data_IF_207585460811
#
_entry.id   IF_207585460811
#
_cell.length_a   1.000
_cell.length_b   1.000
_cell.length_c   1.000
_cell.angle_alpha   90.00
_cell.angle_beta   90.00
_cell.angle_gamma   90.00
#
_symmetry.space_group_name_H-M   'P 1'
#
loop_
_entity.id
_entity.type
_entity.pdbx_description
1 polymer ?
#
# COMPACT_ATOMS: atom_id res chain seq x y z
N UNK A 1 -0.51 17.79 19.96
CA UNK A 1 -0.21 17.49 18.71
C UNK A 1 0.18 16.47 19.06
N UNK A 2 -0.79 15.01 19.02
CA UNK A 2 -0.51 13.99 18.96
C UNK A 2 0.64 13.39 18.18
N UNK A 3 1.99 13.03 19.32
CA UNK A 3 2.95 11.94 18.46
C UNK A 3 2.67 10.98 17.65
N UNK A 4 2.54 10.39 16.47
CA UNK A 4 2.56 9.50 15.42
C UNK A 4 3.72 8.73 15.46
N UNK A 5 4.11 7.55 15.18
CA UNK A 5 4.85 7.14 14.88
C UNK A 5 5.32 6.03 13.15
N UNK A 6 5.76 5.76 12.90
CA UNK A 6 5.77 5.53 11.49
C UNK A 6 6.55 3.70 11.68
N UNK A 7 6.47 2.70 11.83
CA UNK A 7 7.16 1.60 11.72
C UNK A 7 6.44 1.07 10.26
N UNK A 8 7.31 -0.30 10.08
CA UNK A 8 7.04 -1.29 9.13
C UNK A 8 7.25 -2.73 9.62
N UNK A 9 6.45 -3.64 8.76
CA UNK A 9 6.11 -4.83 9.40
C UNK A 9 7.27 -5.42 9.50
N UNK A 10 8.13 -5.51 8.94
CA UNK A 10 9.84 -6.01 9.27
C UNK A 10 9.91 -5.11 10.62
N UNK A 11 9.62 -3.78 11.16
CA UNK A 11 10.03 -3.65 12.58
C UNK A 11 9.40 -4.11 13.34
N UNK A 12 7.89 -4.21 13.55
CA UNK A 12 6.80 -4.88 14.35
C UNK A 12 6.27 -6.09 13.35
N UNK A 13 6.87 -7.08 13.33
CA UNK A 13 6.33 -8.03 13.28
C UNK A 13 5.05 -8.83 14.15
N UNK A 14 4.75 -8.17 15.61
CA UNK A 14 4.22 -8.57 16.36
C UNK A 14 2.73 -7.80 16.23
N UNK A 15 2.71 -6.72 15.37
CA UNK A 15 1.30 -6.05 14.82
C UNK A 15 0.68 -6.70 13.66
N UNK A 16 1.28 -7.81 13.20
CA UNK A 16 1.20 -7.64 11.40
C UNK A 16 -0.56 -8.75 11.87
N UNK A 17 -0.88 -8.84 13.11
CA UNK A 17 -2.18 -9.63 13.09
C UNK A 17 -3.13 -8.10 13.47
N UNK A 18 -3.34 -7.41 13.78
CA UNK A 18 -3.65 -6.00 14.21
C UNK A 18 -4.10 -5.38 12.77
N UNK A 19 -2.91 -5.52 12.05
CA UNK A 19 -2.80 -4.74 10.75
C UNK A 19 -3.65 -5.64 9.69
N UNK A 20 -3.42 -6.81 9.45
CA UNK A 20 -4.76 -7.42 8.55
C UNK A 20 -6.07 -7.60 9.14
N UNK A 21 -6.18 -7.57 10.54
CA UNK A 21 -7.94 -7.24 10.86
C UNK A 21 -8.45 -6.00 10.72
N UNK A 22 -7.51 -4.70 10.98
CA UNK A 22 -8.05 -3.28 10.30
C UNK A 22 -8.14 -3.14 8.85
N UNK A 23 -7.09 -3.79 7.47
CA UNK A 23 -7.35 -3.77 6.83
C UNK A 23 -8.68 -5.07 6.00
N UNK A 24 -8.74 -5.95 6.61
CA UNK A 24 -9.86 -6.64 6.10
C UNK A 24 -11.26 -6.06 6.88
N UNK A 25 -11.41 -5.35 7.64
CA UNK A 25 -12.58 -4.64 7.72
C UNK A 25 -12.42 -3.25 7.35
N UNK A 26 -11.50 -2.69 5.94
CA UNK A 26 -11.51 -1.38 5.40
C UNK A 26 -11.86 -1.67 4.02
N UNK A 27 -11.66 -2.86 3.88
CA UNK A 27 -11.98 -3.39 2.28
C UNK A 27 -13.56 -3.62 1.78
N UNK A 28 -14.00 -2.95 0.71
CA UNK A 28 -14.89 -2.94 0.46
C UNK A 28 -15.00 -4.52 -0.40
N UNK A 29 -16.46 -4.90 -0.44
CA UNK A 29 -16.96 -6.63 -1.16
C UNK A 29 -16.61 -6.97 -2.22
N UNK A 30 -15.94 -5.63 -3.30
CA UNK A 30 -15.20 -5.60 -4.61
C UNK A 30 -14.15 -6.39 -4.11
N UNK A 31 -13.67 -5.87 -3.29
CA UNK A 31 -12.09 -6.50 -3.02
C UNK A 31 -11.60 -8.01 -2.82
N UNK A 32 -13.25 -8.08 -2.18
CA UNK A 32 -12.88 -9.72 -1.51
C UNK A 32 -13.06 -10.89 -2.90
N UNK A 33 -13.61 -10.27 -4.08
CA UNK A 33 -14.03 -10.92 -4.95
C UNK A 33 -13.12 -11.03 -6.02
N UNK A 34 -11.93 -10.01 -5.83
CA UNK A 34 -10.74 -10.12 -7.27
C UNK A 34 -9.88 -10.95 -7.20
N UNK A 35 -9.62 -11.75 -7.90
CA UNK A 35 -8.42 -12.77 -8.48
C UNK A 35 -7.12 -12.22 -8.22
N UNK A 36 -7.15 -11.06 -8.69
CA UNK A 36 -5.33 -10.64 -8.56
C UNK A 36 -5.16 -10.36 -6.93
N UNK A 37 -6.03 -9.44 -6.23
CA UNK A 37 -5.46 -8.92 -4.82
C UNK A 37 -5.53 -10.08 -3.95
N UNK A 38 -6.69 -11.12 -4.39
CA UNK A 38 -6.89 -12.14 -3.49
C UNK A 38 -5.56 -13.31 -3.49
N UNK A 39 -4.65 -13.24 -4.83
CA UNK A 39 -3.31 -14.02 -5.43
C UNK A 39 -2.54 -12.83 -4.80
N UNK A 40 -2.40 -12.06 -4.99
CA UNK A 40 -1.06 -11.29 -4.56
C UNK A 40 -1.19 -10.09 -3.23
N UNK A 41 -2.05 -10.03 -2.81
CA UNK A 41 -1.94 -8.68 -1.63
C UNK A 41 -1.64 -9.44 -0.62
N UNK A 42 -2.15 -11.10 0.20
CA UNK A 42 -1.51 -11.60 1.02
C UNK A 42 0.31 -11.92 0.81
N UNK A 43 0.12 -11.71 0.03
CA UNK A 43 2.04 -12.32 -0.72
C UNK A 43 2.65 -10.71 0.17
N UNK A 44 2.02 -9.21 0.41
CA UNK A 44 3.02 -8.04 0.39
C UNK A 44 3.22 -8.26 1.55
N UNK A 45 2.98 -8.77 2.71
CA UNK A 45 3.36 -8.77 4.34
C UNK A 45 4.72 -9.55 4.21
N UNK A 46 4.83 -10.77 3.49
CA UNK A 46 5.92 -11.30 3.33
C UNK A 46 7.12 -11.50 2.17
N UNK A 47 6.90 -10.63 0.71
CA UNK A 47 7.93 -10.49 0.37
C UNK A 47 8.43 -8.57 0.19
N UNK A 48 7.08 -7.91 0.79
CA UNK A 48 7.76 -6.69 0.88
C UNK A 48 7.35 -6.46 2.00
N UNK A 49 7.72 -6.65 3.14
CA UNK A 49 7.56 -6.26 4.89
C UNK A 49 7.95 -4.68 4.95
N UNK A 50 8.89 -4.49 4.24
CA UNK A 50 9.70 -3.22 4.16
C UNK A 50 8.29 -1.69 4.17
N UNK A 51 7.71 -2.35 2.88
CA UNK A 51 6.95 -1.25 1.98
C UNK A 51 5.44 -1.76 2.71
N UNK A 52 4.84 -2.16 3.81
CA UNK A 52 3.94 -2.52 4.77
C UNK A 52 3.99 -1.66 5.81
N UNK A 53 3.39 -0.63 6.33
CA UNK A 53 3.28 0.11 7.16
C UNK A 53 2.53 0.15 8.42
N UNK A 54 2.57 1.06 9.71
CA UNK A 54 1.28 1.14 10.32
C UNK A 54 1.81 2.45 10.88
N UNK A 55 0.74 2.97 11.27
CA UNK A 55 0.75 4.21 11.94
C UNK A 55 0.50 4.05 13.60
N UNK A 56 1.47 4.56 14.17
CA UNK A 56 1.17 3.98 16.32
C UNK A 56 0.89 5.93 16.51
N UNK A 57 0.06 5.73 17.62
CA UNK A 57 -0.39 6.80 18.75
C UNK A 57 0.61 6.26 19.73
N UNK A 58 0.79 7.74 20.14
CA UNK A 58 1.37 8.16 21.68
C UNK A 58 1.76 6.13 22.93
N UNK A 59 0.28 5.43 22.39
CA UNK A 59 -0.14 4.37 23.29
C UNK A 59 0.61 3.47 22.57
N UNK A 60 1.08 3.60 21.75
CA UNK A 60 1.48 2.38 20.49
C UNK A 60 0.33 1.82 19.61
N UNK A 61 -0.74 1.95 20.10
CA UNK A 61 -1.93 1.83 19.18
C UNK A 61 -2.02 1.51 17.73
N UNK A 62 -2.14 0.68 16.93
CA UNK A 62 -2.29 0.98 15.56
C UNK A 62 -3.57 1.73 15.46
N UNK A 63 -3.32 2.41 14.90
CA UNK A 63 -4.21 4.13 13.77
C UNK A 63 -4.29 3.87 12.37
N UNK A 64 -3.68 3.46 11.89
CA UNK A 64 -3.32 3.86 10.64
C UNK A 64 -2.69 2.19 9.99
N UNK A 65 -2.81 1.74 8.60
CA UNK A 65 -1.83 0.51 8.14
C UNK A 65 -1.86 1.08 6.94
N UNK A 66 -0.75 0.88 5.77
CA UNK A 66 -0.15 1.23 4.63
C UNK A 66 0.14 0.53 4.11
N UNK A 67 -0.23 -0.24 2.98
CA UNK A 67 0.18 -0.63 1.68
C UNK A 67 0.81 -0.21 0.50
N UNK A 68 1.95 -0.65 -0.15
CA UNK A 68 2.51 -0.33 -1.13
C UNK A 68 3.40 -1.55 -1.34
N UNK A 69 4.04 -1.08 -3.22
CA UNK A 69 4.53 -2.01 -3.72
C UNK A 69 5.54 -1.48 -4.39
N UNK A 70 7.08 -1.64 -5.01
CA UNK A 70 8.12 -1.24 -5.06
C UNK A 70 7.76 -1.69 -6.35
N UNK A 71 8.09 -0.41 -7.43
CA UNK A 71 7.93 -1.06 -9.20
C UNK A 71 9.27 -0.12 -9.48
N UNK A 72 9.25 -0.68 -10.98
CA UNK A 72 10.29 -0.10 -11.87
C UNK A 72 9.14 0.85 -12.53
N UNK A 73 9.99 2.48 -13.00
CA UNK A 73 9.01 2.51 -13.89
C UNK A 73 9.75 4.06 -14.34
N UNK A 74 9.42 4.35 -15.87
CA UNK A 74 10.10 4.58 -16.38
C UNK A 74 10.22 6.44 -16.15
N UNK A 75 8.81 6.94 -15.69
CA UNK A 75 8.42 8.28 -15.35
C UNK A 75 7.38 8.87 -16.86
N UNK A 76 6.91 8.19 -17.01
CA UNK A 76 6.32 8.22 -18.60
C UNK A 76 4.85 8.05 -18.40
N UNK A 77 3.81 9.10 -18.28
CA UNK A 77 2.71 8.25 -18.15
C UNK A 77 2.13 7.73 -19.46
N UNK A 78 2.60 7.68 -20.30
CA UNK A 78 1.96 6.59 -21.03
C UNK A 78 2.53 5.21 -20.87
N UNK A 79 3.34 4.95 -20.37
CA UNK A 79 3.60 3.66 -19.81
C UNK A 79 2.71 3.28 -18.71
N UNK A 80 2.11 3.64 -17.90
CA UNK A 80 1.08 3.42 -16.89
C UNK A 80 0.12 2.52 -17.62
N UNK A 81 -0.27 1.90 -17.62
CA UNK A 81 -1.24 0.60 -17.93
C UNK A 81 -2.96 1.40 -17.17
N UNK A 82 -3.91 1.29 -18.06
CA UNK A 82 -5.36 1.86 -17.72
C UNK A 82 -6.00 0.44 -17.12
N UNK A 83 -5.17 -0.68 -16.36
CA UNK A 83 -5.46 -1.42 -15.27
C UNK A 83 -5.14 -1.36 -14.24
N UNK A 84 -4.53 -0.41 -14.04
CA UNK A 84 -4.65 0.41 -12.70
C UNK A 84 -3.70 -0.51 -11.81
N UNK A 85 -4.61 -0.46 -10.62
CA UNK A 85 -4.06 -1.09 -9.27
C UNK A 85 -3.62 -2.67 -9.61
N UNK A 86 -4.07 -3.50 -10.20
CA UNK A 86 -3.94 -4.94 -10.85
C UNK A 86 -2.59 -4.94 -11.23
N UNK A 87 -1.96 -3.98 -12.39
CA UNK A 87 -1.13 -3.80 -12.63
C UNK A 87 0.13 -3.84 -12.13
N UNK A 88 0.14 -2.80 -11.35
CA UNK A 88 1.29 -2.59 -10.46
C UNK A 88 1.30 -3.38 -9.41
N UNK A 89 0.62 -4.37 -8.82
CA UNK A 89 0.62 -5.31 -8.09
C UNK A 89 1.43 -6.67 -9.13
N UNK A 90 0.92 -6.35 -10.41
CA UNK A 90 1.88 -7.93 -10.99
C UNK A 90 3.13 -7.43 -11.37
N UNK A 91 3.49 -6.02 -11.64
CA UNK A 91 4.53 -5.19 -12.13
C UNK A 91 5.84 -5.61 -10.57
N UNK A 92 5.39 -5.21 -8.99
CA UNK A 92 5.84 -5.61 -8.20
C UNK A 92 6.71 -6.74 -8.27
N UNK A 93 5.32 -7.68 -8.02
CA UNK A 93 6.01 -9.00 -7.81
C UNK A 93 7.05 -9.60 -9.24
N UNK A 94 6.28 -9.63 -10.25
CA UNK A 94 7.28 -9.71 -11.92
C UNK A 94 8.68 -9.33 -11.78
N UNK A 95 8.91 -7.92 -10.92
CA UNK A 95 10.31 -7.53 -10.57
C UNK A 95 10.68 -8.03 -9.75
N UNK A 96 10.15 -8.49 -8.57
CA UNK A 96 10.68 -9.12 -7.75
C UNK A 96 11.09 -10.30 -8.05
N UNK A 97 10.71 -11.31 -8.73
CA UNK A 97 10.82 -12.77 -9.70
C UNK A 97 11.74 -12.72 -10.70
N UNK A 98 11.99 -11.42 -11.43
CA UNK A 98 13.22 -10.98 -11.95
C UNK A 98 14.15 -10.71 -11.75
N UNK A 99 14.12 -10.25 -10.57
CA UNK A 99 15.52 -9.32 -10.31
C UNK A 99 15.41 -8.24 -10.34
N UNK A 100 14.60 -7.44 -11.33
CA UNK A 100 14.47 -5.90 -11.58
C UNK A 100 14.28 -5.11 -10.36
N UNK A 101 15.63 -4.26 -10.55
CA UNK A 101 15.86 -3.06 -9.57
C UNK A 101 14.17 -1.82 -9.28
N UNK A 102 13.50 -1.66 -8.37
CA UNK A 102 12.59 -0.83 -8.27
C UNK A 102 13.09 0.92 -8.43
N UNK A 103 12.85 1.78 -8.83
CA UNK A 103 13.01 3.06 -8.51
C UNK A 103 11.40 3.51 -7.95
N UNK A 104 10.16 3.36 -7.66
CA UNK A 104 9.70 3.72 -7.85
C UNK A 104 8.50 3.09 -6.53
N UNK A 105 7.95 3.68 -5.77
CA UNK A 105 6.97 3.48 -5.23
C UNK A 105 5.27 3.28 -5.53
N UNK A 106 4.60 2.32 -5.27
CA UNK A 106 2.77 2.37 -5.93
C UNK A 106 2.64 2.34 -4.39
N UNK A 107 1.39 2.94 -4.27
CA UNK A 107 0.45 3.10 -3.44
C UNK A 107 -0.67 2.55 -3.69
N UNK A 108 -0.78 1.35 -2.64
CA UNK A 108 -2.26 0.12 -2.87
C UNK A 108 -3.30 0.34 -1.84
N UNK A 109 -3.05 0.38 -0.33
CA UNK A 109 -4.13 1.06 0.50
C UNK A 109 -3.61 1.90 1.51
N UNK A 110 -4.38 2.56 1.94
CA UNK A 110 -4.52 3.15 3.31
C UNK A 110 -6.24 2.50 4.36
N UNK A 111 -5.81 2.00 5.16
CA UNK A 111 -6.52 1.66 6.23
C UNK A 111 -6.86 2.44 7.48
N UNK A 112 -7.41 3.47 7.79
CA UNK A 112 -7.81 3.88 9.23
C UNK A 112 -8.95 3.37 10.11
N UNK A 113 -8.95 3.17 11.23
CA UNK A 113 -10.17 3.14 12.40
C UNK A 113 -11.21 3.83 12.00
N UNK A 114 -12.58 3.24 12.23
CA UNK A 114 -13.71 3.91 12.03
C UNK A 114 -13.49 5.27 13.29
N UNK A 115 -13.05 4.90 14.41
CA UNK A 115 -12.92 5.88 15.55
C UNK A 115 -11.79 6.84 15.21
N UNK A 116 -11.18 7.01 14.10
CA UNK A 116 -9.90 7.26 14.11
C UNK A 116 -9.91 8.32 12.83
N UNK A 117 -10.81 8.41 11.95
CA UNK A 117 -11.50 9.01 10.66
C UNK A 117 -11.63 10.62 11.47
N UNK A 118 -11.69 11.51 10.19
CA UNK A 118 -11.78 13.15 10.40
C UNK A 118 -10.60 13.65 11.07
N UNK A 119 -9.83 12.58 11.24
CA UNK A 119 -8.50 13.80 12.42
C UNK A 119 -7.52 13.57 11.23
N UNK A 120 -7.30 14.06 10.24
CA UNK A 120 -6.58 14.42 9.20
C UNK A 120 -5.21 12.85 8.60
N UNK A 121 -5.52 12.11 9.26
CA UNK A 121 -4.85 10.77 9.40
C UNK A 121 -3.51 10.56 7.89
N UNK A 122 -5.19 10.81 7.04
CA UNK A 122 -5.08 10.22 5.55
C UNK A 122 -3.88 10.98 4.93
N UNK A 123 -3.58 12.03 5.43
CA UNK A 123 -2.62 13.05 4.99
C UNK A 123 -0.79 12.53 5.38
N UNK A 124 -1.36 11.82 7.16
CA UNK A 124 -0.16 11.60 7.67
C UNK A 124 0.30 10.41 6.79
N UNK A 125 -0.38 9.29 6.78
CA UNK A 125 -0.41 8.33 5.57
C UNK A 125 0.45 8.60 4.46
N UNK A 126 -0.15 9.39 3.70
CA UNK A 126 0.86 9.55 2.87
C UNK A 126 1.83 10.83 2.72
N UNK A 127 2.42 11.21 3.57
CA UNK A 127 3.39 11.96 3.76
C UNK A 127 4.29 10.83 4.07
N UNK A 128 3.64 9.97 5.31
CA UNK A 128 4.40 8.23 5.68
C UNK A 128 5.21 7.66 3.94
N UNK A 129 4.32 7.30 3.19
CA UNK A 129 4.39 6.61 2.45
C UNK A 129 5.51 7.42 1.61
N UNK A 130 5.60 9.08 1.18
CA UNK A 130 6.46 9.49 0.48
C UNK A 130 7.82 9.35 0.87
N UNK A 131 7.62 9.19 2.52
CA UNK A 131 8.95 9.45 3.39
C UNK A 131 9.32 7.68 3.22
N UNK A 132 8.74 6.83 2.78
CA UNK A 132 9.14 5.09 2.93
C UNK A 132 9.87 5.05 1.35
N UNK A 133 9.11 6.02 0.50
CA UNK A 133 9.97 5.77 -0.91
C UNK A 133 11.46 6.38 -0.98
N UNK A 134 11.71 7.62 -0.08
CA UNK A 134 12.64 8.50 0.01
C UNK A 134 13.62 7.81 0.62
N UNK A 135 13.52 6.97 1.78
CA UNK A 135 14.21 6.68 2.75
C UNK A 135 15.08 5.19 1.92
N UNK A 136 14.02 4.70 1.18
CA UNK A 136 14.59 3.61 0.02
C UNK A 136 15.17 4.03 -1.18
N UNK A 137 15.20 5.27 -1.20
CA UNK A 137 15.98 6.12 -2.61
C UNK A 137 15.08 6.01 -4.16
N UNK A 138 13.94 6.10 -3.31
CA UNK A 138 12.75 5.92 -4.95
C UNK A 138 12.67 7.74 -5.34
N UNK A 139 12.41 7.79 -6.51
CA UNK A 139 12.52 8.94 -6.83
C UNK A 139 11.02 9.60 -7.15
N UNK A 140 9.78 8.52 -7.54
CA UNK A 140 8.46 8.83 -7.31
C UNK A 140 8.12 7.83 -6.71
N UNK A 141 6.29 8.84 -6.17
CA UNK A 141 5.48 7.87 -5.67
C UNK A 141 3.99 8.02 -7.00
N UNK A 142 3.72 6.77 -7.23
CA UNK A 142 2.37 6.73 -8.02
C UNK A 142 1.50 6.07 -7.23
N UNK A 143 -0.03 6.44 -7.53
CA UNK A 143 -1.15 5.94 -6.44
C UNK A 143 -1.84 5.75 -7.36
N UNK A 144 -2.04 4.60 -8.00
CA UNK A 144 -2.93 3.91 -9.01
C UNK A 144 -4.65 3.70 -8.55
N UNK A 145 -5.42 4.30 -9.67
CA UNK A 145 -6.86 3.98 -9.01
C UNK A 145 -6.95 2.86 -9.68
N UNK A 146 -8.04 1.57 -8.89
CA UNK A 146 -8.38 1.16 -9.46
C UNK A 146 -9.59 1.12 -10.58
N UNK A 147 -9.47 0.46 -11.66
CA UNK A 147 -10.57 0.58 -12.60
C UNK A 147 -12.13 0.46 -12.48
N UNK A 148 -12.96 1.43 -11.94
CA UNK A 148 -14.03 0.84 -11.60
C UNK A 148 -14.73 0.35 -12.71
N UNK A 149 -15.66 -0.88 -12.67
CA UNK A 149 -15.87 -2.37 -13.55
C UNK A 149 -17.18 -1.07 -15.05
N UNK A 150 -17.42 -0.24 -14.06
CA UNK A 150 -18.31 1.00 -15.07
C UNK A 150 -18.06 0.67 -15.96
N UNK A 151 -16.93 0.32 -16.91
CA UNK A 151 -16.70 0.73 -18.14
C UNK A 151 -16.43 -0.88 -18.97
N UNK A 152 -17.19 -1.74 -18.66
CA UNK A 152 -17.67 -3.26 -19.44
C UNK A 152 -19.05 -3.11 -19.95
N UNK A 153 -19.42 -2.20 -20.68
CA UNK A 153 -20.68 -2.14 -21.86
C UNK A 153 -19.59 -1.46 -23.03
N UNK A 154 -20.52 -3.04 -24.01
CA UNK A 154 -20.04 -2.80 -25.93
C UNK A 154 -20.64 -1.70 -26.30
#
# INVERSE_FOLDING_TARGET
>A
MNAYTVVTYRQRPDLIPVADDLTAESWPELMLNDTVANRLFPRLEVDFPDFQFLLLDGGNAVIGVGNSIPVAWDGLSASLSDDGWDWVLEQGFSGLENGVVPNTLSALSISIPPSRRGQGLSRVMVEAMVKLAADHGFGNLIAPVRPNQMHRNP
#
